data_IF_795036185239
#
_entry.id   IF_795036185239
#
_cell.length_a   1.000
_cell.length_b   1.000
_cell.length_c   1.000
_cell.angle_alpha   90.00
_cell.angle_beta   90.00
_cell.angle_gamma   90.00
#
_symmetry.space_group_name_H-M   'P 1'
#
loop_
_entity.id
_entity.type
_entity.pdbx_description
1 polymer ?
#
# COMPACT_ATOMS: atom_id res chain seq x y z
N UNK A 1 -3.69 -14.26 5.98
CA UNK A 1 -2.96 -13.08 5.30
C UNK A 1 -1.98 -13.28 3.93
N UNK A 2 -0.92 -14.21 5.01
CA UNK A 2 0.60 -14.37 4.05
C UNK A 2 0.32 -15.12 2.80
N UNK A 3 -0.66 -15.63 2.38
CA UNK A 3 -0.90 -15.80 0.97
C UNK A 3 -1.11 -15.37 -0.29
N UNK A 4 -2.14 -14.11 0.36
CA UNK A 4 -3.08 -13.47 -0.22
C UNK A 4 -1.97 -11.29 -0.80
N UNK A 5 -1.14 -11.46 0.17
CA UNK A 5 -0.26 -10.15 0.45
C UNK A 5 0.58 -10.27 0.36
N UNK A 6 1.62 -11.05 -0.56
CA UNK A 6 3.13 -11.35 -0.15
C UNK A 6 3.99 -10.15 -0.49
N UNK A 7 3.72 -8.86 -0.36
CA UNK A 7 4.24 -7.52 0.58
C UNK A 7 3.42 -6.85 0.74
N UNK A 8 4.17 -5.49 1.57
CA UNK A 8 3.31 -4.39 2.19
C UNK A 8 4.05 -3.26 2.08
N UNK A 9 3.97 -2.20 1.65
CA UNK A 9 4.00 -0.91 1.31
C UNK A 9 3.98 0.07 2.38
N UNK A 10 4.94 0.44 3.46
CA UNK A 10 5.06 1.40 4.43
C UNK A 10 5.09 2.76 3.45
N UNK A 11 3.74 3.32 3.95
CA UNK A 11 3.85 4.68 3.63
C UNK A 11 3.89 5.86 4.55
N UNK A 12 3.74 5.29 5.63
CA UNK A 12 3.78 6.18 6.90
C UNK A 12 4.94 7.64 6.54
N UNK A 13 5.01 8.72 7.34
CA UNK A 13 5.97 9.71 7.46
C UNK A 13 6.84 8.95 8.42
N UNK A 14 8.19 9.15 8.04
CA UNK A 14 9.08 8.78 9.08
C UNK A 14 9.40 10.29 10.33
N UNK A 15 8.72 10.72 10.08
CA UNK A 15 8.01 11.87 11.50
C UNK A 15 7.22 11.51 12.65
N UNK A 16 6.37 10.45 12.08
CA UNK A 16 5.59 9.43 12.41
C UNK A 16 6.48 8.14 13.36
N UNK A 17 7.80 7.56 13.41
CA UNK A 17 7.76 6.28 13.63
C UNK A 17 7.33 6.01 14.82
N UNK A 18 7.16 7.13 16.24
CA UNK A 18 6.99 6.66 17.71
C UNK A 18 5.16 6.13 17.09
N UNK A 19 4.89 5.96 16.51
CA UNK A 19 3.39 5.89 16.36
C UNK A 19 3.59 4.00 16.35
N UNK A 20 2.69 3.40 17.13
CA UNK A 20 2.00 1.74 17.60
C UNK A 20 1.90 0.90 16.31
N UNK A 21 1.77 1.63 14.97
CA UNK A 21 1.07 1.26 14.34
C UNK A 21 1.67 1.76 12.69
N UNK A 22 1.98 0.69 11.74
CA UNK A 22 2.03 1.85 9.86
C UNK A 22 1.01 1.71 9.45
N UNK A 23 1.22 2.98 8.41
CA UNK A 23 0.17 2.97 7.62
C UNK A 23 0.69 2.19 6.38
N UNK A 24 0.00 1.39 6.05
CA UNK A 24 0.34 -0.05 4.70
C UNK A 24 -0.23 -0.05 3.91
N UNK A 25 0.06 0.04 2.24
CA UNK A 25 -1.03 -0.38 1.28
C UNK A 25 -0.20 -1.88 0.99
N UNK A 26 -0.93 -2.28 0.92
CA UNK A 26 -0.88 -4.52 0.71
C UNK A 26 0.07 -4.31 -1.25
N UNK A 27 0.39 -4.91 -1.62
CA UNK A 27 0.87 -5.62 -3.04
C UNK A 27 0.00 -7.26 -2.98
N UNK A 28 -0.30 -6.77 -4.25
CA UNK A 28 -0.37 -9.00 -4.34
C UNK A 28 -0.31 -8.91 -5.92
N UNK A 29 0.13 -9.73 -6.77
CA UNK A 29 0.60 -10.26 -7.70
C UNK A 29 -0.58 -9.82 -8.75
N UNK A 30 0.19 -9.24 -10.30
CA UNK A 30 -0.62 -8.69 -10.99
C UNK A 30 -1.56 -9.48 -11.93
N UNK A 31 -1.47 -11.10 -11.51
CA UNK A 31 -2.31 -12.10 -12.21
C UNK A 31 -3.52 -12.35 -11.59
N UNK A 32 -3.71 -11.46 -9.78
CA UNK A 32 -4.47 -11.87 -9.56
C UNK A 32 -5.62 -10.85 -9.44
N UNK A 33 -5.67 -10.22 -10.10
CA UNK A 33 -6.81 -9.03 -10.00
C UNK A 33 -6.24 -8.28 -11.06
N UNK A 34 -7.24 -7.33 -12.08
CA UNK A 34 -6.82 -5.89 -12.98
C UNK A 34 -6.66 -4.67 -12.12
N UNK A 35 -5.72 -3.93 -12.40
CA UNK A 35 -5.53 -2.86 -11.44
C UNK A 35 -6.43 -1.19 -12.02
N UNK A 36 -7.23 -0.75 -11.19
CA UNK A 36 -7.71 0.37 -11.44
C UNK A 36 -6.81 1.18 -11.94
N UNK A 37 -6.70 1.93 -13.19
CA UNK A 37 -6.37 3.09 -13.03
C UNK A 37 -6.08 4.26 -12.04
N UNK A 38 -4.88 4.22 -12.42
CA UNK A 38 -4.40 5.68 -11.11
C UNK A 38 -4.69 5.24 -9.71
N UNK A 39 -5.40 4.33 -9.38
CA UNK A 39 -5.49 3.58 -7.53
C UNK A 39 -4.80 2.71 -7.29
N UNK A 40 -4.36 1.79 -8.60
CA UNK A 40 -3.33 0.73 -8.24
C UNK A 40 -2.18 0.60 -9.05
N UNK A 41 -1.50 1.38 -8.54
CA UNK A 41 0.01 1.42 -9.04
C UNK A 41 0.59 0.44 -9.36
N UNK A 42 1.27 -0.34 -10.46
CA UNK A 42 2.01 -1.42 -10.85
C UNK A 42 3.52 -1.30 -10.49
N UNK A 43 4.32 -2.30 -9.90
CA UNK A 43 5.79 -2.35 -9.64
C UNK A 43 6.04 -3.79 -10.52
N UNK A 44 7.68 -3.93 -10.56
CA UNK A 44 8.20 -4.99 -10.72
C UNK A 44 9.15 -5.49 -9.17
N UNK A 45 8.91 -6.42 -9.21
CA UNK A 45 10.52 -6.73 -8.18
C UNK A 45 10.55 -8.41 -8.43
N UNK A 46 11.61 -8.85 -8.62
CA UNK A 46 12.12 -10.18 -9.06
C UNK A 46 11.64 -10.65 -10.30
N UNK A 47 11.57 -10.14 -11.04
CA UNK A 47 11.41 -10.59 -12.47
C UNK A 47 9.46 -10.64 -12.57
N UNK A 48 8.39 -10.17 -11.38
CA UNK A 48 7.04 -10.35 -11.34
C UNK A 48 6.56 -9.29 -11.25
N UNK A 49 5.58 -8.88 -11.60
CA UNK A 49 4.71 -7.89 -11.57
C UNK A 49 3.57 -7.86 -10.47
N UNK A 50 3.54 -6.90 -9.74
CA UNK A 50 2.77 -6.43 -8.70
C UNK A 50 1.84 -5.12 -8.56
N UNK A 51 0.70 -5.60 -8.19
CA UNK A 51 -0.37 -4.40 -7.85
C UNK A 51 -0.33 -4.03 -6.34
N UNK A 52 0.04 -2.76 -5.95
CA UNK A 52 -0.67 -1.80 -5.24
C UNK A 52 -2.14 -1.31 -4.90
N UNK A 53 -2.76 -2.42 -3.57
CA UNK A 53 -4.29 -2.07 -3.65
C UNK A 53 -4.65 -1.37 -2.86
N UNK A 54 -4.53 0.55 -2.95
CA UNK A 54 -4.42 1.35 -2.32
C UNK A 54 -5.77 1.51 -1.78
N UNK A 55 -6.71 0.75 -1.93
CA UNK A 55 -8.05 0.88 -1.44
C UNK A 55 -8.04 0.14 -0.15
N UNK A 56 -6.77 -1.39 -0.11
CA UNK A 56 -7.19 -1.86 1.58
C UNK A 56 -5.58 -1.28 2.00
N UNK A 57 -5.65 0.15 2.04
CA UNK A 57 -4.79 0.33 3.36
C UNK A 57 -5.27 0.14 4.51
N UNK A 58 -4.49 0.01 5.32
CA UNK A 58 -4.34 -0.24 6.49
C UNK A 58 -3.82 -0.03 7.79
N UNK A 59 -3.76 0.47 8.77
CA UNK A 59 -2.99 0.55 10.32
C UNK A 59 -2.70 -0.68 10.92
N UNK A 60 -1.22 -1.27 10.57
CA UNK A 60 -0.54 -2.54 11.34
C UNK A 60 0.42 -2.24 12.17
N UNK A 61 0.09 -3.33 13.36
CA UNK A 61 1.69 -3.38 14.31
C UNK A 61 2.61 -3.62 13.61
N UNK A 62 3.46 -3.03 13.55
CA UNK A 62 4.90 -3.20 13.12
C UNK A 62 5.34 -5.27 13.43
N UNK A 63 4.70 -5.50 14.64
CA UNK A 63 5.18 -6.99 15.15
C UNK A 63 4.89 -8.16 14.56
N UNK A 64 4.09 -7.98 13.81
CA UNK A 64 3.50 -8.96 12.32
C UNK A 64 4.10 -8.43 11.23
N UNK A 65 5.15 -7.76 10.85
CA UNK A 65 5.72 -7.35 9.81
C UNK A 65 7.08 -8.78 9.38
N UNK A 66 7.58 -8.64 8.16
CA UNK A 66 8.34 -9.05 7.73
C UNK A 66 9.79 -8.53 7.40
N UNK A 67 11.21 -8.61 7.06
CA UNK A 67 12.36 -7.83 6.65
C UNK A 67 11.88 -6.88 5.55
N UNK A 68 12.53 -5.84 5.67
CA UNK A 68 12.62 -5.31 4.47
C UNK A 68 13.25 -5.55 3.18
N UNK A 69 12.68 -5.79 1.70
CA UNK A 69 13.07 -6.21 0.77
C UNK A 69 13.51 -5.37 -0.49
N UNK A 70 12.97 -4.20 -0.70
CA UNK A 70 13.09 -2.92 -1.51
C UNK A 70 12.33 -1.89 -1.06
N UNK A 71 12.72 -0.73 -1.91
CA UNK A 71 12.16 0.44 -1.72
C UNK A 71 11.36 0.65 -3.12
N UNK A 72 10.48 1.85 -2.81
CA UNK A 72 9.88 2.32 -4.10
C UNK A 72 9.67 3.62 -4.23
N UNK A 73 10.66 4.20 -3.83
CA UNK A 73 11.07 5.98 -3.78
C UNK A 73 10.43 6.43 -5.22
N UNK A 74 11.02 6.30 -6.64
CA UNK A 74 10.60 6.11 -7.84
C UNK A 74 9.02 6.33 -8.41
N UNK A 75 8.71 5.52 -7.43
CA UNK A 75 7.04 4.91 -7.89
C UNK A 75 6.53 6.06 -7.04
N UNK A 76 7.01 7.06 -6.20
CA UNK A 76 6.43 7.65 -4.84
C UNK A 76 5.27 8.79 -5.30
N UNK A 77 4.76 9.67 -6.57
CA UNK A 77 4.23 10.38 -7.30
C UNK A 77 3.10 9.71 -7.09
N UNK A 78 3.02 8.17 -7.79
CA UNK A 78 1.78 7.17 -8.43
C UNK A 78 1.41 7.04 -7.31
N UNK A 79 2.01 6.31 -6.29
CA UNK A 79 1.55 6.19 -4.90
C UNK A 79 0.79 7.42 -4.13
N UNK A 80 1.46 8.63 -3.98
CA UNK A 80 0.36 9.27 -3.68
C UNK A 80 -0.76 10.82 -4.29
N UNK A 81 -0.74 9.89 -5.79
CA UNK A 81 -1.58 10.23 -6.83
C UNK A 81 -2.86 9.16 -6.54
N UNK A 82 -2.68 8.19 -5.85
CA UNK A 82 -3.63 6.99 -5.66
C UNK A 82 -3.82 7.15 -4.33
N UNK A 83 -3.89 7.23 -3.10
CA UNK A 83 -3.95 7.67 -1.80
C UNK A 83 -4.85 8.93 -1.90
N UNK A 84 -4.34 10.05 -2.55
CA UNK A 84 -4.65 11.26 -2.73
C UNK A 84 -6.34 11.01 -3.06
N UNK A 85 -6.49 10.39 -4.73
CA UNK A 85 -7.98 9.62 -5.45
C UNK A 85 -8.73 9.11 -4.13
N UNK A 86 -7.90 7.99 -3.06
CA UNK A 86 -8.98 7.36 -2.23
C UNK A 86 -9.00 8.16 -1.27
N UNK A 87 -9.03 9.37 -0.75
CA UNK A 87 -9.23 10.41 0.31
C UNK A 87 -10.10 11.46 -0.38
N UNK A 88 -9.93 11.90 -1.15
CA UNK A 88 -10.50 13.06 -1.86
C UNK A 88 -11.57 12.56 -2.49
N UNK A 89 -12.03 11.39 -2.66
CA UNK A 89 -13.31 11.18 -3.64
C UNK A 89 -14.41 11.39 -1.89
N UNK A 90 -15.19 12.28 -1.92
CA UNK A 90 -15.67 13.09 -0.84
C UNK A 90 -16.72 11.98 -0.44
N UNK A 91 -17.03 11.21 0.71
CA UNK A 91 -17.97 11.12 1.76
C UNK A 91 -17.01 11.00 2.81
N UNK A 92 -16.87 11.82 3.62
CA UNK A 92 -17.29 11.86 5.29
C UNK A 92 -18.41 11.51 6.16
N UNK A 93 -18.11 10.67 6.33
CA UNK A 93 -18.90 9.89 7.16
C UNK A 93 -18.33 9.04 8.96
N UNK A 94 -18.71 9.70 10.23
CA UNK A 94 -18.30 8.59 11.06
C UNK A 94 -19.24 7.52 11.19
N UNK A 95 -18.86 6.57 10.82
CA UNK A 95 -19.95 4.71 11.14
C UNK A 95 -19.50 4.09 12.99
N UNK A 96 -20.70 4.14 13.32
CA UNK A 96 -20.79 3.12 14.48
C UNK A 96 -20.19 1.53 14.23
#
# INVERSE_FOLDING_TARGET
MQDRYPFLLDIQSDFLDELKTLLLIPAIKLAEQKPITRLNPVFEFEQQHYLLVAQEIAAIPPNSLGTKVSDLESLRGKILAAVDLLITGIKWAVLE
#
